data_IF_362952158843
#
_entry.id   IF_362952158843
#
_cell.length_a   1.000
_cell.length_b   1.000
_cell.length_c   1.000
_cell.angle_alpha   90.00
_cell.angle_beta   90.00
_cell.angle_gamma   90.00
#
_symmetry.space_group_name_H-M   'P 1'
#
loop_
_entity.id
_entity.type
_entity.pdbx_description
1 polymer ?
#
# COMPACT_ATOMS: atom_id res chain seq x y z
N UNK A 1 3.85 -13.28 -11.23
CA UNK A 1 2.92 -12.80 -10.93
C UNK A 1 3.19 -11.46 -10.26
N UNK A 2 2.81 -10.44 -11.15
CA UNK A 2 3.02 -9.16 -10.74
C UNK A 2 2.21 -8.44 -9.74
N UNK A 3 2.90 -7.77 -8.69
CA UNK A 3 2.39 -6.84 -7.51
C UNK A 3 2.01 -5.41 -8.59
N UNK A 4 1.16 -4.92 -8.94
CA UNK A 4 0.49 -3.55 -8.65
C UNK A 4 0.41 -2.85 -7.72
N UNK A 5 1.18 -1.94 -7.58
CA UNK A 5 0.55 -0.71 -6.76
C UNK A 5 0.32 -0.20 -7.42
N UNK A 6 -0.19 0.28 -7.62
CA UNK A 6 -1.75 1.22 -8.92
C UNK A 6 -2.22 1.73 -7.57
N UNK A 7 -2.11 3.45 -8.23
CA UNK A 7 -2.98 4.63 -7.43
C UNK A 7 -4.19 3.94 -6.91
N UNK A 8 -4.96 3.92 -5.88
CA UNK A 8 -5.59 3.81 -5.15
C UNK A 8 -5.97 2.05 -4.40
N UNK A 9 -5.07 1.88 -4.63
CA UNK A 9 -5.15 0.16 -4.10
C UNK A 9 -4.27 0.78 -2.26
N UNK A 10 -5.61 0.12 -1.71
CA UNK A 10 -5.20 -0.11 0.11
C UNK A 10 -3.65 -0.94 0.10
N UNK A 11 -2.45 -0.82 1.16
CA UNK A 11 -1.98 -1.53 1.24
C UNK A 11 -1.48 -1.31 2.90
N UNK A 12 -0.75 -1.75 3.17
CA UNK A 12 -0.11 -2.14 4.99
C UNK A 12 1.37 -2.35 4.62
N UNK A 13 1.92 -2.02 6.28
CA UNK A 13 3.31 -2.87 5.98
C UNK A 13 3.13 -3.74 7.22
N UNK A 14 3.46 -4.74 6.56
CA UNK A 14 2.79 -6.13 7.95
C UNK A 14 4.06 -5.82 8.96
N UNK A 15 5.31 -5.13 8.74
CA UNK A 15 6.20 -5.29 9.69
C UNK A 15 6.00 -3.81 10.76
N UNK A 16 4.98 -2.96 10.35
CA UNK A 16 4.55 -1.88 10.98
C UNK A 16 3.37 -1.72 11.10
N UNK A 17 2.57 -2.45 11.76
CA UNK A 17 1.27 -2.79 11.84
C UNK A 17 0.77 -1.24 12.11
N UNK A 18 1.22 -0.21 12.92
CA UNK A 18 0.86 0.51 13.47
C UNK A 18 0.80 1.90 12.38
N UNK A 19 1.48 1.62 11.49
CA UNK A 19 1.45 2.74 10.98
C UNK A 19 -0.05 2.84 10.13
N UNK A 20 -1.04 1.77 10.01
CA UNK A 20 -2.52 1.82 9.77
C UNK A 20 -2.51 1.36 7.97
N UNK A 21 -3.62 1.69 7.27
CA UNK A 21 -3.69 1.45 6.25
C UNK A 21 -3.12 2.35 5.34
N UNK A 22 -2.77 2.16 4.25
CA UNK A 22 -2.40 3.60 3.50
C UNK A 22 -3.08 2.92 1.96
N UNK A 23 -3.11 4.35 1.51
CA UNK A 23 -3.49 4.41 0.06
C UNK A 23 -2.66 4.87 -0.73
N UNK A 24 -2.30 3.61 -1.69
CA UNK A 24 -0.81 4.18 -2.85
C UNK A 24 -1.42 5.48 -3.43
N UNK A 25 -0.45 6.56 -3.76
CA UNK A 25 -0.86 7.72 -4.44
C UNK A 25 -0.18 7.31 -5.88
N UNK A 26 1.03 7.10 -5.78
CA UNK A 26 1.55 6.85 -6.88
C UNK A 26 2.79 5.90 -6.87
N UNK A 27 3.13 5.00 -8.08
CA UNK A 27 3.93 3.92 -8.09
C UNK A 27 5.13 4.35 -9.27
N UNK A 28 6.30 4.89 -8.79
CA UNK A 28 7.15 4.55 -10.07
C UNK A 28 8.36 3.71 -9.81
N UNK A 29 8.55 2.85 -10.70
CA UNK A 29 9.54 1.93 -10.50
C UNK A 29 9.38 0.93 -9.36
N UNK A 30 10.44 1.21 -7.92
CA UNK A 30 10.37 0.62 -7.09
C UNK A 30 9.53 1.71 -5.92
N UNK A 31 9.63 2.70 -6.17
CA UNK A 31 9.11 3.85 -5.62
C UNK A 31 7.26 4.56 -5.54
N UNK A 32 6.94 3.79 -3.83
CA UNK A 32 5.59 4.11 -4.22
C UNK A 32 5.30 5.07 -3.03
N UNK A 33 4.14 5.63 -3.50
CA UNK A 33 4.20 6.96 -2.65
C UNK A 33 2.98 6.54 -2.30
N UNK A 34 2.76 6.30 -0.70
CA UNK A 34 1.06 5.66 0.15
C UNK A 34 0.83 6.77 1.35
N UNK A 35 -0.47 6.94 1.53
CA UNK A 35 -0.67 7.86 2.16
C UNK A 35 -1.35 6.73 3.42
N UNK A 36 -0.32 6.60 4.81
CA UNK A 36 -0.96 5.87 5.50
C UNK A 36 -1.92 6.76 6.31
N UNK A 37 -2.92 5.69 7.22
CA UNK A 37 -3.52 6.56 8.12
C UNK A 37 -2.82 7.11 9.19
N UNK A 38 -1.52 6.64 9.59
CA UNK A 38 -1.09 6.69 11.07
C UNK A 38 0.29 7.89 10.82
N UNK A 39 0.82 7.69 9.50
CA UNK A 39 1.81 8.02 9.02
C UNK A 39 1.94 9.19 8.74
N UNK A 40 0.59 9.73 7.83
CA UNK A 40 0.94 10.20 6.58
C UNK A 40 1.53 9.54 4.99
N UNK A 41 1.82 10.41 4.38
CA UNK A 41 2.35 10.38 2.85
C UNK A 41 3.52 10.18 2.98
N UNK A 42 3.98 8.83 2.46
CA UNK A 42 5.55 8.38 2.42
C UNK A 42 5.71 7.58 1.36
N UNK A 43 7.14 8.33 0.81
CA UNK A 43 7.33 7.01 -0.25
C UNK A 43 8.00 5.97 0.15
N UNK A 44 8.13 4.83 -0.26
CA UNK A 44 8.27 3.56 0.05
C UNK A 44 8.99 2.74 -1.22
N UNK A 45 10.34 2.56 -0.74
CA UNK A 45 11.17 1.54 -1.87
C UNK A 45 10.61 -0.12 -1.57
N UNK A 46 9.95 -0.76 -2.68
CA UNK A 46 9.65 -1.57 -2.09
C UNK A 46 10.41 -2.72 -2.85
N UNK A 47 11.29 -2.59 -3.04
CA UNK A 47 12.46 -3.71 -3.14
C UNK A 47 13.41 -3.87 -1.79
N UNK A 48 13.09 -2.78 -1.09
CA UNK A 48 13.49 -3.17 0.55
C UNK A 48 12.73 -3.05 1.55
N UNK A 49 11.28 -2.42 1.63
CA UNK A 49 10.47 -2.44 1.88
C UNK A 49 9.15 -3.43 1.70
N UNK A 50 9.02 -4.34 1.98
CA UNK A 50 7.80 -5.35 1.97
C UNK A 50 6.39 -3.96 2.36
N UNK A 51 5.56 -4.19 1.30
CA UNK A 51 3.98 -4.04 1.32
C UNK A 51 3.39 -4.89 1.21
N UNK A 52 2.17 -5.03 2.00
CA UNK A 52 1.04 -6.45 1.70
C UNK A 52 -0.08 -5.29 1.01
N UNK A 53 -0.60 -5.71 -0.54
CA UNK A 53 -1.94 -5.46 -0.47
C UNK A 53 -3.10 -6.05 0.02
N UNK A 54 -3.88 -4.78 0.31
CA UNK A 54 -5.28 -5.52 1.62
C UNK A 54 -6.62 -5.56 0.38
N UNK A 55 -6.64 -6.49 -0.07
CA UNK A 55 -7.63 -6.59 -0.33
C UNK A 55 -8.65 -7.67 0.09
N UNK A 56 -9.25 -6.25 1.05
CA UNK A 56 -10.64 -6.84 1.85
C UNK A 56 -11.36 -6.05 1.36
N UNK A 57 -12.23 -5.94 0.37
CA UNK A 57 -12.88 -4.79 -0.25
C UNK A 57 -14.29 -6.36 -0.05
N UNK A 58 -15.61 -6.10 0.40
CA UNK A 58 -16.50 -7.37 0.09
C UNK A 58 -16.14 -7.67 -1.41
N UNK A 59 -16.78 -8.43 -1.51
CA UNK A 59 -17.06 -9.21 -3.17
C UNK A 59 -18.41 -8.70 -3.66
N UNK A 60 -18.31 -7.76 -4.60
CA UNK A 60 -19.57 -6.99 -5.31
C UNK A 60 -20.38 -8.25 -5.54
N UNK A 61 -21.72 -7.64 -5.10
CA UNK A 61 -22.72 -8.44 -4.68
C UNK A 61 -23.11 -9.47 -4.02
N UNK A 62 -22.60 -9.15 -3.06
CA UNK A 62 -22.62 -9.94 -1.70
C UNK A 62 -22.84 -8.98 -0.46
#
# INVERSE_FOLDING_TARGET
VEFDFVPGALVRNPNELGWGLGQVQSAVGNRVTVNFENMGKMTINVAVVTLEVVDDLPPAGT
#
